data_IF_316202903463
#
_entry.id   IF_316202903463
#
_cell.length_a   1.000
_cell.length_b   1.000
_cell.length_c   1.000
_cell.angle_alpha   90.00
_cell.angle_beta   90.00
_cell.angle_gamma   90.00
#
_symmetry.space_group_name_H-M   'P 1'
#
loop_
_entity.id
_entity.type
_entity.pdbx_description
1 polymer ?
#
# COMPACT_ATOMS: atom_id res chain seq x y z
N UNK A 1 8.88 26.22 19.98
CA UNK A 1 8.64 25.83 21.55
C UNK A 1 9.17 24.23 21.42
N UNK A 2 10.64 24.38 22.68
CA UNK A 2 11.48 22.63 22.59
C UNK A 2 10.42 22.10 23.19
N UNK A 3 10.44 20.86 22.46
CA UNK A 3 9.19 19.80 23.22
C UNK A 3 10.43 18.80 24.21
N UNK A 4 9.79 18.52 25.24
CA UNK A 4 10.84 17.94 26.32
C UNK A 4 9.55 16.98 27.15
N UNK A 5 9.87 15.93 27.75
CA UNK A 5 9.38 14.91 28.67
C UNK A 5 8.18 16.29 29.42
N UNK A 6 8.60 16.96 30.32
CA UNK A 6 7.76 17.70 30.71
C UNK A 6 6.92 18.05 30.04
N UNK A 7 6.61 18.84 29.10
CA UNK A 7 6.16 19.34 28.15
C UNK A 7 4.81 18.37 27.63
N UNK A 8 5.06 17.12 27.00
CA UNK A 8 4.60 16.28 27.27
C UNK A 8 3.82 15.54 27.45
N UNK A 9 4.15 15.56 29.01
CA UNK A 9 3.52 15.00 30.27
C UNK A 9 2.02 15.81 30.84
N UNK A 10 3.00 17.13 30.83
CA UNK A 10 1.51 18.06 30.94
C UNK A 10 0.81 18.65 29.68
N UNK A 11 0.83 18.15 28.49
CA UNK A 11 -0.16 18.04 27.53
C UNK A 11 -1.01 17.12 27.64
N UNK A 12 -0.47 16.23 27.96
CA UNK A 12 -1.08 14.62 27.51
C UNK A 12 -1.94 14.93 29.28
N UNK A 13 -1.55 15.16 30.26
CA UNK A 13 -2.45 15.01 31.26
C UNK A 13 -3.51 16.33 31.50
N UNK A 14 -3.44 16.93 30.49
CA UNK A 14 -4.66 18.02 29.93
C UNK A 14 -5.86 17.98 29.19
N UNK A 15 -5.05 16.58 28.43
CA UNK A 15 -6.31 16.13 26.89
C UNK A 15 -6.58 15.03 27.74
N UNK A 16 -6.25 13.74 28.26
CA UNK A 16 -6.63 12.96 29.68
C UNK A 16 -7.82 13.62 30.37
N UNK A 17 -7.51 14.53 31.11
CA UNK A 17 -8.49 14.51 31.74
C UNK A 17 -9.57 15.55 31.39
N UNK A 18 -9.68 15.53 30.12
CA UNK A 18 -11.15 15.80 29.46
C UNK A 18 -11.56 14.99 28.60
N UNK A 19 -11.08 13.54 28.81
CA UNK A 19 -11.57 12.53 28.28
C UNK A 19 -11.57 11.18 29.11
N UNK A 20 -13.03 10.89 28.88
CA UNK A 20 -13.45 9.96 29.86
C UNK A 20 -12.54 8.34 29.31
N UNK A 21 -12.22 8.58 27.80
CA UNK A 21 -11.38 7.94 27.06
C UNK A 21 -10.16 7.04 27.12
N UNK A 22 -9.67 8.33 27.90
CA UNK A 22 -8.01 8.35 27.94
C UNK A 22 -7.94 8.78 29.75
N UNK A 23 -8.45 8.85 30.64
CA UNK A 23 -8.39 8.96 31.69
C UNK A 23 -7.57 7.71 32.89
N UNK A 24 -7.62 6.45 32.23
CA UNK A 24 -6.76 5.27 32.38
C UNK A 24 -5.41 5.19 31.79
N UNK A 25 -5.64 6.35 30.84
CA UNK A 25 -4.33 5.90 29.62
C UNK A 25 -3.51 6.47 30.02
N UNK A 26 -1.85 6.16 29.98
CA UNK A 26 -1.04 6.21 30.60
C UNK A 26 0.12 7.09 29.02
N UNK A 27 0.47 7.70 29.52
CA UNK A 27 1.46 8.88 27.79
C UNK A 27 2.58 7.53 27.79
N UNK A 28 2.89 7.37 26.32
CA UNK A 28 3.51 6.31 26.06
C UNK A 28 4.86 6.44 26.46
N UNK A 29 5.49 5.17 26.84
CA UNK A 29 7.01 5.60 27.69
C UNK A 29 7.89 6.62 26.91
N UNK A 30 8.41 7.62 27.76
CA UNK A 30 9.40 8.46 26.92
C UNK A 30 10.86 8.19 27.20
N UNK A 31 11.96 8.04 26.46
CA UNK A 31 13.52 8.28 26.66
C UNK A 31 14.41 8.92 25.42
N UNK A 32 15.70 8.70 25.59
CA UNK A 32 16.60 9.50 25.13
C UNK A 32 17.20 8.89 24.21
N UNK A 33 17.14 7.43 23.89
CA UNK A 33 17.36 7.11 22.97
C UNK A 33 16.68 5.72 22.49
N UNK A 34 16.75 5.00 21.36
CA UNK A 34 15.70 3.56 21.20
C UNK A 34 16.28 2.56 21.42
N UNK A 35 17.48 2.73 22.22
CA UNK A 35 18.10 1.55 23.16
C UNK A 35 17.29 1.47 24.76
N UNK A 36 17.05 2.17 25.04
CA UNK A 36 15.96 2.57 26.42
C UNK A 36 14.89 2.01 25.80
N UNK A 37 13.97 1.68 24.59
CA UNK A 37 12.85 1.31 24.17
C UNK A 37 13.27 -0.54 24.66
N UNK A 38 14.15 -0.82 24.18
CA UNK A 38 14.46 -2.44 24.30
C UNK A 38 14.43 -2.82 25.57
N UNK A 39 15.20 -1.50 26.59
CA UNK A 39 14.98 -2.23 27.91
C UNK A 39 14.04 -2.06 29.06
N UNK A 40 13.05 -0.98 28.59
CA UNK A 40 11.61 -0.67 29.04
C UNK A 40 10.12 -1.65 28.33
N UNK A 41 10.55 -1.46 27.58
CA UNK A 41 9.36 -2.54 26.54
C UNK A 41 9.65 -3.88 26.87
N UNK A 42 9.03 -4.29 28.05
CA UNK A 42 9.01 -5.77 27.88
C UNK A 42 8.37 -6.33 26.78
N UNK A 43 8.38 -7.20 25.61
CA UNK A 43 7.83 -8.11 24.45
C UNK A 43 6.39 -7.87 23.81
N UNK A 44 6.16 -6.51 24.21
CA UNK A 44 4.67 -5.88 24.03
C UNK A 44 5.37 -4.32 22.74
N UNK A 45 4.41 -4.59 21.55
CA UNK A 45 4.41 -3.68 20.28
C UNK A 45 4.23 -2.45 20.72
N UNK A 46 3.89 -2.12 21.66
CA UNK A 46 3.68 -0.55 22.32
C UNK A 46 4.25 0.74 21.60
N UNK A 47 4.10 1.50 21.33
CA UNK A 47 4.28 3.05 20.94
C UNK A 47 5.72 3.31 21.85
N UNK A 48 6.92 3.82 21.93
CA UNK A 48 8.04 4.16 22.61
C UNK A 48 7.95 5.78 22.42
N UNK A 49 8.44 6.73 22.91
CA UNK A 49 9.02 8.39 22.62
C UNK A 49 10.45 8.64 22.53
N UNK A 50 11.11 8.76 21.86
CA UNK A 50 12.16 9.34 21.78
C UNK A 50 12.83 10.75 21.76
N UNK A 51 13.10 11.57 22.48
CA UNK A 51 13.33 13.07 22.46
C UNK A 51 14.36 13.69 22.63
N UNK A 52 14.73 14.18 21.12
CA UNK A 52 15.87 14.38 20.25
C UNK A 52 16.08 15.95 21.15
N UNK A 53 17.84 16.36 21.37
CA UNK A 53 17.57 17.14 21.62
C UNK A 53 17.44 18.88 20.93
N UNK A 54 16.65 18.54 20.05
CA UNK A 54 16.77 19.37 18.69
C UNK A 54 14.85 19.73 19.24
N UNK A 55 14.17 18.70 20.63
CA UNK A 55 12.84 18.97 20.38
C UNK A 55 12.23 18.14 19.35
N UNK A 56 12.67 17.29 18.39
CA UNK A 56 12.37 16.45 17.72
C UNK A 56 11.70 15.04 18.63
N UNK A 57 10.09 14.99 18.35
CA UNK A 57 10.09 13.23 19.12
C UNK A 57 10.06 12.35 17.94
N UNK A 58 10.57 11.46 18.00
CA UNK A 58 10.81 9.81 17.31
C UNK A 58 9.51 8.75 17.96
N UNK A 59 8.95 8.69 16.93
CA UNK A 59 8.29 7.40 17.66
C UNK A 59 8.95 6.08 17.21
N UNK A 60 8.31 5.13 18.23
CA UNK A 60 8.96 3.96 17.81
C UNK A 60 8.11 2.70 18.21
N UNK A 61 7.79 1.69 17.21
CA UNK A 61 7.72 0.45 17.67
C UNK A 61 8.55 -0.52 18.25
N UNK A 62 8.52 -1.19 19.26
CA UNK A 62 10.22 -1.54 19.67
C UNK A 62 10.98 -1.09 19.46
N UNK A 63 12.97 -1.09 19.66
CA UNK A 63 13.93 -0.70 19.31
C UNK A 63 14.47 -0.29 17.95
N UNK A 64 13.87 -0.83 16.71
CA UNK A 64 14.31 -1.14 15.51
C UNK A 64 13.50 -0.47 14.31
N UNK A 65 11.84 0.04 14.88
CA UNK A 65 11.11 0.64 14.25
C UNK A 65 11.14 2.33 14.25
N UNK A 66 10.82 3.15 13.95
CA UNK A 66 10.75 4.21 14.05
C UNK A 66 9.86 4.91 13.31
N UNK A 67 8.60 4.81 13.74
CA UNK A 67 7.21 5.19 12.66
C UNK A 67 6.97 6.56 12.43
N UNK A 68 7.24 7.73 12.86
CA UNK A 68 7.42 8.77 12.92
C UNK A 68 8.61 9.84 13.25
N UNK A 69 8.44 10.98 12.95
CA UNK A 69 9.73 11.69 13.16
C UNK A 69 9.15 13.65 13.12
N UNK A 70 8.77 14.09 14.65
CA UNK A 70 7.95 15.65 14.35
C UNK A 70 8.48 16.18 15.64
N UNK A 71 8.37 17.63 15.60
CA UNK A 71 8.31 18.23 15.98
C UNK A 71 7.09 19.22 16.65
N UNK A 72 5.86 18.81 15.46
CA UNK A 72 4.74 18.69 16.22
C UNK A 72 3.56 18.50 17.74
N UNK A 73 3.90 19.08 18.68
CA UNK A 73 3.09 18.29 19.51
C UNK A 73 1.70 17.85 19.26
N UNK A 74 0.91 18.73 18.65
CA UNK A 74 -0.38 17.99 18.19
C UNK A 74 -0.31 16.64 17.70
N UNK A 75 0.42 16.63 16.96
CA UNK A 75 0.76 15.65 15.90
C UNK A 75 1.11 14.23 17.23
N UNK A 76 2.54 14.65 18.03
CA UNK A 76 2.52 13.25 18.86
C UNK A 76 1.25 13.17 20.16
N UNK A 77 0.35 13.96 20.40
CA UNK A 77 -0.32 13.55 20.88
C UNK A 77 -1.30 12.79 20.74
N UNK A 78 -1.79 12.76 19.24
CA UNK A 78 -2.41 12.34 18.06
C UNK A 78 -2.05 10.62 17.81
N UNK A 79 -0.78 10.56 18.13
CA UNK A 79 0.02 9.44 18.03
C UNK A 79 -0.07 8.40 18.85
N UNK A 80 -0.25 9.03 20.29
CA UNK A 80 0.33 8.91 21.47
C UNK A 80 -1.80 8.11 21.80
N UNK A 81 -2.58 9.16 21.48
CA UNK A 81 -4.34 9.03 21.43
C UNK A 81 -4.41 7.31 20.68
N UNK A 82 -4.06 7.62 19.43
CA UNK A 82 -4.05 6.48 18.60
C UNK A 82 -3.84 5.52 18.93
N UNK A 83 -2.53 4.93 19.39
CA UNK A 83 -1.97 3.88 20.41
C UNK A 83 -2.84 3.70 21.37
N UNK A 84 -2.89 4.51 22.58
CA UNK A 84 -3.83 4.27 23.65
C UNK A 84 -5.51 3.38 22.98
N UNK A 85 -6.34 4.44 22.23
CA UNK A 85 -7.00 4.26 21.84
C UNK A 85 -7.85 2.10 20.93
N UNK A 86 -6.55 2.27 20.27
CA UNK A 86 -6.39 0.67 19.73
C UNK A 86 -6.38 -0.16 21.00
N UNK A 87 -5.39 0.05 22.00
CA UNK A 87 -5.41 -0.82 23.15
C UNK A 87 -6.79 -1.09 23.63
N UNK A 88 -7.59 -0.03 23.73
CA UNK A 88 -8.77 0.05 24.75
C UNK A 88 -9.46 -0.86 23.69
N UNK A 89 -9.79 -0.47 22.12
CA UNK A 89 -10.57 -0.81 21.28
C UNK A 89 -10.33 -2.44 21.19
N UNK A 90 -9.04 -2.87 21.39
CA UNK A 90 -8.60 -4.56 21.40
C UNK A 90 -9.25 -5.25 22.75
N UNK A 91 -9.32 -4.26 23.74
CA UNK A 91 -9.53 -5.26 24.84
C UNK A 91 -10.89 -5.27 25.04
N UNK A 92 -11.60 -4.01 24.28
CA UNK A 92 -13.26 -4.07 24.54
C UNK A 92 -13.69 -5.34 23.62
N UNK A 93 -13.53 -5.29 21.99
CA UNK A 93 -13.78 -6.21 21.50
C UNK A 93 -13.29 -7.70 22.14
N UNK A 94 -11.70 -7.98 22.75
CA UNK A 94 -12.11 -9.51 23.06
C UNK A 94 -12.83 -9.88 24.35
N UNK A 95 -13.40 -8.97 24.90
CA UNK A 95 -14.28 -8.95 26.04
C UNK A 95 -15.70 -8.97 25.85
N UNK A 96 -15.77 -8.27 24.54
CA UNK A 96 -17.50 -8.33 24.16
C UNK A 96 -17.53 -8.66 23.05
N UNK A 97 -17.51 -9.65 22.42
CA UNK A 97 -17.80 -9.92 20.81
C UNK A 97 -18.88 -9.82 19.80
N UNK A 98 -19.30 -8.85 19.20
CA UNK A 98 -20.16 -8.38 18.61
C UNK A 98 -21.06 -7.32 19.43
N UNK A 99 -20.88 -6.61 20.37
CA UNK A 99 -21.37 -5.63 20.94
C UNK A 99 -20.71 -4.25 20.99
N UNK A 100 -20.98 -2.70 20.79
CA UNK A 100 -20.42 -1.47 21.04
C UNK A 100 -20.08 -0.82 19.31
N UNK A 101 -18.40 -0.30 20.10
CA UNK A 101 -17.60 0.35 19.08
C UNK A 101 -16.98 -0.85 18.12
N UNK A 102 -16.67 -1.99 19.01
CA UNK A 102 -16.50 -3.27 18.54
C UNK A 102 -16.64 -4.13 17.35
N UNK A 103 -17.40 -3.75 16.59
CA UNK A 103 -18.23 -4.27 15.38
C UNK A 103 -17.55 -3.67 14.28
N UNK A 104 -16.78 -3.13 13.96
CA UNK A 104 -15.73 -2.70 13.33
C UNK A 104 -14.55 -1.72 14.24
N UNK A 105 -13.43 -2.66 14.43
CA UNK A 105 -12.25 -1.67 15.33
C UNK A 105 -11.79 -0.38 15.19
N UNK A 106 -11.82 -0.29 13.35
CA UNK A 106 -11.17 1.04 12.94
C UNK A 106 -11.99 2.30 12.90
N UNK A 107 -13.39 2.11 12.45
CA UNK A 107 -14.49 3.14 12.52
C UNK A 107 -14.58 3.54 14.32
N UNK A 108 -14.72 2.36 15.04
CA UNK A 108 -15.07 2.87 16.64
C UNK A 108 -13.87 3.80 17.05
N UNK A 109 -12.40 3.29 16.44
CA UNK A 109 -10.97 3.80 17.11
C UNK A 109 -11.44 5.28 16.35
N UNK A 110 -11.80 5.82 15.37
CA UNK A 110 -11.97 6.83 14.11
C UNK A 110 -12.53 7.48 15.36
N UNK A 111 -14.04 7.04 15.89
CA UNK A 111 -15.17 7.79 16.37
C UNK A 111 -14.57 8.31 18.08
N UNK A 112 -13.89 7.61 18.70
CA UNK A 112 -13.23 7.38 19.96
C UNK A 112 -11.98 8.73 20.11
N UNK A 113 -11.29 8.76 18.39
CA UNK A 113 -10.07 10.07 18.50
C UNK A 113 -11.15 11.62 18.18
N UNK A 114 -12.45 11.45 17.29
CA UNK A 114 -12.75 12.11 17.41
C UNK A 114 -14.08 13.11 18.37
N UNK A 115 -14.03 12.31 19.62
CA UNK A 115 -14.49 12.44 20.82
C UNK A 115 -13.37 13.34 21.29
N UNK A 116 -12.01 12.80 21.47
CA UNK A 116 -10.82 13.59 22.47
C UNK A 116 -10.35 14.97 21.45
N UNK A 117 -10.53 14.82 20.43
CA UNK A 117 -10.11 15.99 19.55
C UNK A 117 -10.84 16.13 18.11
N UNK A 118 -11.94 16.60 17.84
CA UNK A 118 -12.35 16.22 16.38
C UNK A 118 -11.51 16.88 15.38
N UNK A 119 -10.86 17.68 15.30
CA UNK A 119 -9.37 18.86 14.83
C UNK A 119 -8.74 17.44 14.04
N UNK A 120 -8.62 16.27 15.14
CA UNK A 120 -7.49 15.60 14.35
C UNK A 120 -8.08 14.46 13.22
N UNK A 121 -9.48 14.21 13.38
CA UNK A 121 -9.86 14.12 11.70
C UNK A 121 -9.64 14.34 10.89
N UNK A 122 -10.05 16.15 10.40
CA UNK A 122 -9.66 16.16 9.79
C UNK A 122 -8.28 16.41 9.01
N UNK A 123 -7.20 17.05 10.39
CA UNK A 123 -5.83 17.04 10.55
C UNK A 123 -5.09 15.57 9.34
N UNK A 124 -5.22 14.60 10.34
CA UNK A 124 -4.27 13.46 10.32
C UNK A 124 -5.01 12.14 9.38
N UNK A 125 -5.99 11.87 9.83
CA UNK A 125 -7.11 11.23 8.92
C UNK A 125 -7.43 11.44 7.25
N UNK A 126 -8.00 12.54 6.99
CA UNK A 126 -8.28 13.26 6.01
C UNK A 126 -8.00 14.25 4.95
N UNK A 127 -7.08 14.90 5.50
CA UNK A 127 -6.08 15.72 4.72
C UNK A 127 -5.21 14.84 3.48
N UNK A 128 -5.39 15.89 2.37
CA UNK A 128 -4.19 15.21 1.12
C UNK A 128 -2.87 15.87 1.01
N UNK A 129 -2.33 15.06 0.75
CA UNK A 129 -0.85 15.81 0.01
C UNK A 129 -0.97 17.20 -0.29
N UNK A 130 -0.03 17.82 1.18
CA UNK A 130 0.53 18.99 0.86
C UNK A 130 -1.04 19.92 1.85
N UNK A 131 -2.07 19.62 2.49
CA UNK A 131 -2.80 20.02 3.00
C UNK A 131 -4.08 20.57 1.73
N UNK A 132 -4.03 19.70 0.91
CA UNK A 132 -5.63 19.24 -0.30
C UNK A 132 -6.38 19.24 1.02
N UNK A 133 -7.69 19.95 0.49
CA UNK A 133 -8.85 20.18 1.28
C UNK A 133 -9.56 18.10 1.28
N UNK A 134 -10.17 17.84 2.59
CA UNK A 134 -10.49 16.45 2.78
C UNK A 134 -11.12 16.25 1.18
N UNK A 135 -10.39 15.03 0.92
CA UNK A 135 -11.36 14.46 0.25
C UNK A 135 -13.00 13.57 0.42
N UNK A 136 -13.87 13.82 -0.71
CA UNK A 136 -15.30 13.41 -0.11
C UNK A 136 -14.93 11.64 0.23
N UNK A 137 -15.57 11.35 1.08
CA UNK A 137 -15.98 10.08 0.76
C UNK A 137 -16.09 9.09 -0.41
N UNK A 138 -15.42 7.86 -0.68
CA UNK A 138 -15.52 7.68 -1.83
C UNK A 138 -17.13 6.50 -1.50
N UNK A 139 -18.47 7.28 -2.83
CA UNK A 139 -19.38 6.75 -2.82
C UNK A 139 -19.20 5.14 -4.02
N UNK A 140 -18.51 5.21 -4.85
CA UNK A 140 -17.92 4.10 -5.81
C UNK A 140 -17.97 2.75 -4.27
N UNK A 141 -18.27 1.45 -5.19
CA UNK A 141 -17.99 0.30 -5.19
C UNK A 141 -16.68 0.12 -5.14
N UNK A 142 -15.78 -0.36 -4.02
CA UNK A 142 -14.29 -0.11 -4.01
C UNK A 142 -13.96 -0.89 -4.93
N UNK A 143 -14.61 -2.24 -5.42
CA UNK A 143 -14.35 -3.51 -6.34
C UNK A 143 -15.03 -3.42 -7.02
N UNK A 144 -14.95 -2.14 -8.07
CA UNK A 144 -15.16 -1.67 -9.20
C UNK A 144 -13.94 -1.98 -10.41
N UNK A 145 -12.58 -1.51 -9.81
CA UNK A 145 -11.20 -0.86 -10.89
C UNK A 145 -10.55 -1.97 -10.63
N UNK A 146 -9.44 -1.83 -9.28
CA UNK A 146 -8.02 -2.65 -9.36
C UNK A 146 -8.17 -3.72 -8.07
N UNK A 147 -8.87 -3.56 -7.02
CA UNK A 147 -9.77 -3.87 -6.33
C UNK A 147 -10.32 -5.19 -6.04
N UNK A 148 -10.66 -5.66 -6.82
CA UNK A 148 -11.70 -7.00 -7.26
C UNK A 148 -10.63 -7.94 -7.23
N UNK A 149 -9.29 -7.79 -8.28
CA UNK A 149 -8.22 -8.83 -8.07
C UNK A 149 -7.74 -9.33 -6.91
N UNK A 150 -8.31 -8.53 -6.29
CA UNK A 150 -7.31 -8.70 -4.26
C UNK A 150 -8.09 -10.34 -4.19
N UNK A 151 -9.26 -10.64 -4.96
CA UNK A 151 -9.84 -12.10 -4.12
C UNK A 151 -9.33 -13.27 -4.90
N UNK A 152 -8.41 -13.16 -6.22
CA UNK A 152 -8.28 -13.89 -6.93
C UNK A 152 -6.36 -13.95 -7.20
N UNK A 153 -6.09 -12.32 -6.42
CA UNK A 153 -4.49 -12.61 -6.43
C UNK A 153 -3.56 -13.43 -5.75
N UNK A 154 -4.39 -13.50 -4.26
CA UNK A 154 -4.10 -14.56 -3.59
C UNK A 154 -3.88 -15.73 -3.98
N UNK A 155 -4.52 -16.37 -4.67
CA UNK A 155 -4.24 -17.93 -5.38
C UNK A 155 -3.45 -17.58 -7.01
N UNK A 156 -2.82 -16.46 -7.02
CA UNK A 156 -2.00 -15.59 -7.89
C UNK A 156 -2.42 -15.60 -9.16
N UNK A 157 -3.89 -15.15 -9.37
CA UNK A 157 -4.93 -15.60 -10.16
C UNK A 157 -4.90 -13.67 -10.59
N UNK A 158 -4.91 -13.16 -12.20
CA UNK A 158 -4.63 -13.91 -13.30
C UNK A 158 -3.32 -13.97 -13.61
N UNK A 159 -2.71 -13.37 -12.83
CA UNK A 159 -0.85 -13.34 -12.76
C UNK A 159 -0.01 -12.64 -11.26
N UNK A 160 1.08 -13.20 -11.59
CA UNK A 160 1.60 -12.64 -10.21
C UNK A 160 2.37 -11.57 -10.38
N UNK A 161 2.72 -10.41 -11.15
CA UNK A 161 2.92 -9.48 -11.61
C UNK A 161 2.30 -8.33 -12.37
N UNK A 162 1.34 -7.50 -11.59
CA UNK A 162 1.22 -6.27 -12.09
C UNK A 162 2.30 -4.96 -12.22
N UNK A 163 2.67 -4.58 -13.17
CA UNK A 163 3.05 -3.23 -13.57
C UNK A 163 2.50 -2.47 -14.40
N UNK A 164 2.93 -1.12 -13.71
CA UNK A 164 1.92 0.38 -14.00
C UNK A 164 3.15 0.85 -14.48
N UNK A 165 2.73 2.34 -15.21
CA UNK A 165 3.67 3.04 -15.85
C UNK A 165 3.30 4.60 -16.79
N UNK A 166 3.52 5.41 -16.30
CA UNK A 166 3.25 6.39 -16.50
C UNK A 166 4.24 7.42 -16.78
N UNK A 167 4.09 8.40 -18.18
CA UNK A 167 4.86 8.97 -18.57
C UNK A 167 4.02 9.86 -19.74
N UNK A 168 5.31 10.61 -20.69
CA UNK A 168 4.41 11.31 -21.76
C UNK A 168 4.67 10.62 -22.67
N UNK A 169 2.98 10.72 -23.97
CA UNK A 169 2.93 9.90 -24.81
C UNK A 169 3.56 8.14 -25.20
N UNK A 170 3.28 7.84 -23.66
CA UNK A 170 3.56 6.30 -23.68
C UNK A 170 2.99 5.55 -24.48
N UNK A 171 3.20 4.07 -24.96
CA UNK A 171 2.28 3.28 -25.32
C UNK A 171 2.44 1.98 -24.86
N UNK A 172 1.30 1.40 -24.82
CA UNK A 172 1.44 0.06 -24.30
C UNK A 172 1.78 -0.71 -25.00
N UNK A 173 1.74 -1.16 -26.42
CA UNK A 173 2.45 -2.43 -27.06
C UNK A 173 4.23 -1.67 -27.05
N UNK A 174 4.93 -0.56 -26.85
CA UNK A 174 6.33 0.05 -27.10
C UNK A 174 6.83 -0.49 -25.19
N UNK A 175 6.41 -0.43 -24.30
CA UNK A 175 6.30 -1.08 -23.05
C UNK A 175 6.16 -2.34 -22.80
N UNK A 176 5.35 -2.89 -23.65
CA UNK A 176 5.51 -4.40 -23.27
C UNK A 176 6.65 -4.93 -24.55
N UNK A 177 6.74 -4.36 -25.68
CA UNK A 177 8.00 -4.70 -26.57
C UNK A 177 9.23 -4.76 -25.73
N UNK A 178 9.64 -3.83 -24.90
CA UNK A 178 11.09 -3.45 -24.39
C UNK A 178 10.77 -4.35 -23.34
N UNK A 179 9.31 -4.85 -22.66
CA UNK A 179 9.66 -6.31 -21.65
C UNK A 179 10.04 -7.58 -22.35
N UNK A 180 9.98 -7.52 -23.95
CA UNK A 180 10.01 -8.99 -24.67
C UNK A 180 9.02 -9.19 -24.82
N UNK A 181 7.76 -9.03 -24.88
CA UNK A 181 6.92 -8.90 -26.18
C UNK A 181 6.94 -9.74 -27.50
N UNK A 182 6.61 -10.63 -28.02
CA UNK A 182 6.84 -10.99 -29.23
C UNK A 182 6.36 -9.86 -30.08
N UNK A 183 7.01 -9.30 -31.30
CA UNK A 183 6.67 -8.29 -32.00
C UNK A 183 5.40 -8.67 -33.30
N UNK A 184 5.03 -9.74 -33.72
CA UNK A 184 4.56 -10.23 -34.64
C UNK A 184 2.69 -10.36 -33.91
N UNK A 185 2.65 -10.82 -32.80
CA UNK A 185 1.55 -10.72 -31.79
C UNK A 185 1.19 -9.73 -31.64
N UNK A 186 2.22 -8.52 -30.51
CA UNK A 186 1.83 -7.27 -30.29
C UNK A 186 1.39 -6.50 -31.56
N UNK A 187 1.88 -6.31 -32.71
CA UNK A 187 1.53 -6.33 -34.40
C UNK A 187 0.31 -6.32 -34.70
N UNK A 188 -0.03 -7.75 -34.81
CA UNK A 188 -1.47 -8.28 -34.74
C UNK A 188 -2.71 -7.79 -33.83
N UNK A 189 -2.00 -7.54 -32.47
CA UNK A 189 -3.40 -6.83 -31.70
C UNK A 189 -4.01 -8.47 -30.93
N UNK A 190 -2.75 -9.33 -31.04
CA UNK A 190 -3.43 -10.35 -30.35
C UNK A 190 -4.21 -10.16 -28.81
N UNK A 191 -5.10 -11.13 -28.56
CA UNK A 191 -5.66 -10.90 -27.23
C UNK A 191 -5.77 -12.48 -26.43
N UNK A 192 -5.75 -12.56 -25.11
CA UNK A 192 -5.60 -13.36 -24.42
C UNK A 192 -6.86 -14.39 -24.40
N UNK A 193 -7.59 -14.26 -25.02
CA UNK A 193 -8.94 -15.24 -25.81
C UNK A 193 -8.07 -15.78 -27.31
N UNK A 194 -7.41 -15.15 -27.79
CA UNK A 194 -6.57 -16.11 -29.04
C UNK A 194 -5.69 -16.91 -28.53
N UNK A 195 -4.81 -16.44 -27.89
CA UNK A 195 -3.82 -17.63 -27.45
C UNK A 195 -4.31 -18.32 -26.22
N UNK A 196 -5.43 -18.26 -25.81
CA UNK A 196 -5.89 -19.48 -24.79
C UNK A 196 -6.51 -20.65 -26.10
N UNK A 197 -6.88 -19.85 -27.37
CA UNK A 197 -7.59 -20.96 -28.12
C UNK A 197 -6.60 -21.41 -29.60
N UNK A 198 -5.10 -21.08 -28.84
CA UNK A 198 -3.91 -21.72 -29.76
C UNK A 198 -3.74 -22.66 -29.03
N UNK A 199 -3.63 -23.06 -27.49
CA UNK A 199 -3.26 -24.22 -26.96
C UNK A 199 -4.53 -25.36 -26.43
N UNK A 200 -4.65 -26.26 -27.17
CA UNK A 200 -5.91 -27.12 -27.09
C UNK A 200 -6.26 -27.77 -26.11
N UNK A 201 -7.00 -28.30 -25.48
CA UNK A 201 -8.15 -28.89 -24.31
C UNK A 201 -6.86 -29.16 -22.91
N UNK A 202 -6.99 -27.66 -22.46
CA UNK A 202 -7.36 -27.95 -20.32
C UNK A 202 -5.86 -27.95 -19.71
N UNK A 203 -4.86 -28.77 -20.33
CA UNK A 203 -3.48 -28.61 -19.42
C UNK A 203 -2.46 -27.89 -19.50
N UNK A 204 -2.36 -27.13 -21.43
CA UNK A 204 -1.80 -26.11 -21.45
C UNK A 204 -1.93 -24.99 -20.89
N UNK A 205 -3.20 -24.86 -20.07
CA UNK A 205 -3.58 -22.89 -19.94
C UNK A 205 -2.71 -22.75 -18.60
N UNK A 206 -2.01 -22.89 -17.50
CA UNK A 206 -0.96 -22.98 -16.56
C UNK A 206 0.11 -22.49 -17.52
N UNK A 207 0.28 -23.52 -18.36
CA UNK A 207 2.00 -22.95 -19.25
C UNK A 207 2.07 -21.86 -20.30
N UNK A 208 1.00 -21.52 -20.47
CA UNK A 208 0.54 -20.66 -21.17
C UNK A 208 0.81 -19.53 -20.22
N UNK A 209 -0.01 -18.96 -19.39
CA UNK A 209 0.08 -18.15 -18.41
C UNK A 209 1.77 -17.64 -18.21
N UNK A 210 2.67 -18.79 -17.66
CA UNK A 210 3.48 -18.24 -17.42
C UNK A 210 4.87 -18.04 -19.07
N UNK A 211 4.09 -18.02 -20.20
CA UNK A 211 4.70 -17.67 -21.32
C UNK A 211 4.14 -16.32 -21.75
N UNK A 212 3.04 -16.04 -21.45
CA UNK A 212 2.32 -14.63 -21.96
C UNK A 212 2.62 -12.98 -20.82
N UNK A 213 2.34 -12.00 -21.63
CA UNK A 213 1.96 -10.75 -20.92
C UNK A 213 0.65 -10.21 -21.36
N UNK A 214 -0.06 -10.03 -20.65
CA UNK A 214 -1.27 -9.16 -20.89
C UNK A 214 -0.67 -7.54 -20.93
N UNK A 215 -1.29 -7.10 -21.61
CA UNK A 215 -0.56 -5.57 -21.64
C UNK A 215 -1.91 -4.16 -22.29
N UNK A 216 -1.88 -3.26 -21.56
CA UNK A 216 -2.95 -2.22 -22.17
C UNK A 216 -3.03 -0.78 -21.28
N UNK A 217 -3.81 -0.26 -21.45
CA UNK A 217 -4.18 1.34 -21.11
C UNK A 217 -5.33 1.48 -20.16
N UNK A 218 -5.21 1.65 -19.40
CA UNK A 218 -6.24 1.90 -18.05
C UNK A 218 -5.90 3.27 -17.54
N UNK A 219 -6.56 4.82 -18.02
CA UNK A 219 -6.66 5.76 -17.14
C UNK A 219 -5.22 6.32 -17.81
N UNK A 220 -4.46 7.05 -16.82
CA UNK A 220 -3.40 7.55 -16.59
C UNK A 220 -2.17 6.55 -16.95
N UNK A 221 -2.92 5.02 -17.38
CA UNK A 221 -1.57 4.03 -16.57
C UNK A 221 -1.51 2.90 -18.16
N UNK A 222 -0.64 2.99 -18.53
CA UNK A 222 -0.07 1.67 -19.05
C UNK A 222 0.25 0.57 -18.11
N UNK A 223 -0.15 -0.71 -18.48
CA UNK A 223 0.03 -2.25 -17.62
C UNK A 223 0.49 -3.37 -18.21
N UNK A 224 1.07 -3.77 -17.33
CA UNK A 224 1.08 -5.45 -18.00
C UNK A 224 1.30 -5.90 -16.60
N UNK A 225 0.73 -7.24 -17.14
CA UNK A 225 0.16 -8.75 -16.52
C UNK A 225 0.83 -9.53 -16.74
N UNK A 226 1.84 -10.21 -16.24
CA UNK A 226 2.42 -11.70 -16.31
C UNK A 226 3.24 -12.36 -15.05
N UNK A 227 3.41 -13.93 -15.11
CA UNK A 227 4.04 -13.89 -13.98
C UNK A 227 5.66 -13.85 -13.69
N UNK A 228 6.28 -14.59 -14.77
CA UNK A 228 7.66 -14.23 -14.55
C UNK A 228 8.14 -13.29 -16.21
N UNK A 229 8.79 -12.88 -16.15
CA UNK A 229 10.00 -12.28 -17.72
C UNK A 229 11.04 -12.85 -18.19
N UNK A 230 11.37 -12.91 -19.17
CA UNK A 230 12.12 -13.80 -19.96
C UNK A 230 13.90 -13.52 -19.23
N UNK A 231 14.87 -14.29 -19.09
CA UNK A 231 16.00 -13.72 -18.33
C UNK A 231 16.71 -12.70 -19.39
N UNK A 232 16.62 -11.51 -19.04
CA UNK A 232 17.67 -10.27 -19.27
C UNK A 232 16.22 -9.47 -20.32
N UNK A 233 15.55 -9.98 -20.13
CA UNK A 233 14.47 -8.99 -20.82
C UNK A 233 13.54 -7.54 -19.92
N UNK A 234 14.14 -7.86 -18.49
CA UNK A 234 13.20 -6.39 -17.64
C UNK A 234 13.93 -5.60 -18.10
N UNK A 235 13.11 -4.32 -18.59
CA UNK A 235 13.77 -3.31 -18.76
C UNK A 235 14.37 -2.33 -17.48
N UNK A 236 15.33 -2.21 -18.24
CA UNK A 236 16.06 -0.60 -16.85
C UNK A 236 15.26 0.24 -16.66
N UNK A 237 15.67 1.12 -15.83
CA UNK A 237 14.82 2.03 -15.66
C UNK A 237 15.49 3.61 -16.61
N UNK A 238 16.46 3.33 -17.19
CA UNK A 238 17.45 4.06 -18.36
C UNK A 238 16.22 3.90 -19.65
N UNK A 239 15.88 2.58 -19.95
CA UNK A 239 15.25 2.16 -21.06
C UNK A 239 13.72 2.98 -20.97
N UNK A 240 13.34 2.62 -20.23
CA UNK A 240 11.89 3.45 -19.56
C UNK A 240 11.96 4.89 -19.38
N UNK A 241 12.80 5.55 -18.82
CA UNK A 241 13.16 7.22 -19.25
C UNK A 241 13.49 7.33 -20.96
N UNK A 242 13.88 6.45 -21.32
CA UNK A 242 14.02 6.79 -23.01
C UNK A 242 12.55 6.75 -23.66
N UNK A 243 11.37 5.66 -22.65
CA UNK A 243 9.95 5.62 -23.47
C UNK A 243 9.27 7.01 -23.17
N UNK A 244 9.64 7.55 -22.11
CA UNK A 244 9.08 8.78 -21.41
C UNK A 244 8.55 8.48 -20.00
N UNK A 245 8.65 7.24 -19.72
CA UNK A 245 8.14 6.83 -18.45
C UNK A 245 8.75 8.04 -17.51
N UNK A 246 8.03 8.33 -16.54
CA UNK A 246 8.25 9.34 -15.15
C UNK A 246 7.91 8.72 -14.01
N UNK A 247 7.06 7.46 -13.89
CA UNK A 247 6.48 6.83 -13.23
C UNK A 247 6.47 5.25 -13.15
N UNK A 248 6.67 4.83 -12.07
CA UNK A 248 6.58 3.03 -12.20
C UNK A 248 6.02 2.94 -11.02
N UNK A 249 5.09 1.47 -10.69
CA UNK A 249 4.48 0.87 -9.74
C UNK A 249 4.47 -0.41 -10.06
N UNK A 250 5.31 -1.44 -9.14
CA UNK A 250 5.26 -2.78 -9.93
C UNK A 250 4.60 -3.38 -7.76
N UNK A 251 3.45 -4.45 -8.24
CA UNK A 251 2.90 -5.00 -7.47
C UNK A 251 3.04 -6.42 -8.10
N UNK A 252 3.72 -7.46 -7.11
CA UNK A 252 4.34 -8.97 -7.10
C UNK A 252 3.20 -9.54 -5.98
N UNK A 253 3.20 -10.88 -6.46
CA UNK A 253 2.47 -11.80 -5.76
C UNK A 253 3.37 -12.92 -5.81
N UNK A 254 3.81 -13.92 -4.42
CA UNK A 254 4.41 -15.15 -4.02
C UNK A 254 3.37 -15.70 -3.20
N UNK A 255 3.39 -16.99 -3.78
CA UNK A 255 2.04 -18.07 -3.82
C UNK A 255 2.44 -18.69 -2.31
N UNK A 256 3.76 -18.66 -2.14
CA UNK A 256 4.53 -19.74 -0.75
C UNK A 256 4.04 -18.86 0.16
N UNK A 257 3.82 -17.36 0.50
CA UNK A 257 3.76 -16.85 1.51
C UNK A 257 2.85 -15.83 1.51
N UNK A 258 1.86 -15.37 0.67
CA UNK A 258 1.01 -14.28 0.85
C UNK A 258 2.02 -13.06 1.02
N UNK A 259 3.53 -13.38 0.31
CA UNK A 259 4.49 -12.22 0.09
C UNK A 259 4.17 -11.14 -1.08
N UNK A 260 3.78 -10.19 -0.83
CA UNK A 260 3.41 -9.32 -1.77
C UNK A 260 4.26 -7.85 -1.67
N UNK A 261 4.76 -7.30 -2.79
CA UNK A 261 5.55 -6.58 -3.19
C UNK A 261 5.47 -5.31 -3.75
N UNK A 262 4.93 -3.86 -2.90
CA UNK A 262 5.06 -2.77 -3.70
C UNK A 262 6.24 -1.90 -4.20
N UNK A 263 6.65 -1.49 -5.03
CA UNK A 263 7.57 -0.57 -5.75
C UNK A 263 7.53 0.29 -6.47
N UNK A 264 7.65 1.59 -6.07
CA UNK A 264 7.52 3.18 -6.71
C UNK A 264 8.07 3.62 -6.73
N UNK A 265 8.83 3.71 -7.91
CA UNK A 265 9.53 4.92 -8.35
C UNK A 265 8.93 5.94 -9.27
N UNK A 266 9.44 7.01 -8.62
CA UNK A 266 8.88 8.55 -9.66
C UNK A 266 10.45 9.08 -10.23
N UNK A 267 10.44 9.84 -11.40
CA UNK A 267 11.97 10.32 -12.09
C UNK A 267 12.84 9.90 -11.76
N UNK A 268 12.98 8.11 -11.90
CA UNK A 268 13.99 7.51 -11.94
C UNK A 268 14.38 7.05 -10.27
N UNK A 269 13.65 7.51 -9.35
CA UNK A 269 14.11 7.19 -7.73
C UNK A 269 13.06 6.73 -7.19
N UNK A 270 13.27 5.76 -6.07
CA UNK A 270 12.57 5.14 -5.71
C UNK A 270 12.00 6.01 -4.37
N UNK A 271 10.59 5.92 -4.63
CA UNK A 271 9.88 6.65 -3.47
C UNK A 271 9.31 5.98 -2.61
N UNK A 272 10.51 5.62 -1.30
CA UNK A 272 10.51 4.97 -0.13
C UNK A 272 10.86 5.46 1.28
N UNK A 273 10.59 5.78 2.17
CA UNK A 273 10.92 5.40 3.82
C UNK A 273 12.00 4.78 4.34
N UNK A 274 12.76 4.42 3.39
CA UNK A 274 13.87 3.63 3.91
C UNK A 274 13.60 1.98 4.59
N UNK A 275 12.19 1.56 4.79
CA UNK A 275 12.02 0.32 5.22
C UNK A 275 12.21 -0.80 4.44
N UNK A 276 12.37 -0.03 2.83
CA UNK A 276 12.05 -1.88 1.91
C UNK A 276 10.99 -1.83 1.66
N UNK A 277 10.51 -2.65 0.96
CA UNK A 277 9.08 -3.40 0.60
C UNK A 277 8.32 -3.55 1.60
N UNK A 278 7.07 -2.89 1.43
CA UNK A 278 6.20 -3.69 2.35
C UNK A 278 5.26 -5.02 1.44
N UNK A 279 5.41 -6.42 2.41
CA UNK A 279 4.69 -7.14 2.53
C UNK A 279 3.34 -7.05 2.77
N UNK A 280 2.48 -7.12 2.01
CA UNK A 280 0.81 -6.63 2.47
C UNK A 280 0.55 -7.85 3.91
N UNK A 281 1.01 -8.74 3.76
CA UNK A 281 0.81 -9.73 5.00
C UNK A 281 0.93 -9.09 6.07
N UNK A 282 2.27 -7.94 6.44
CA UNK A 282 2.21 -7.54 7.76
C UNK A 282 1.47 -5.85 7.48
N UNK A 283 0.15 -5.77 6.77
CA UNK A 283 -0.66 -4.82 6.91
C UNK A 283 -1.46 -5.19 8.34
N UNK A 284 -1.49 -4.57 9.11
CA UNK A 284 -2.54 -4.66 10.21
C UNK A 284 -3.57 -3.42 10.49
N UNK A 285 -4.72 -4.10 10.14
CA UNK A 285 -5.89 -2.63 10.08
C UNK A 285 -5.92 -1.95 11.05
N UNK A 286 -6.27 -0.49 11.03
CA UNK A 286 -5.83 0.56 11.93
C UNK A 286 -4.56 0.66 12.22
N UNK A 287 -3.50 0.25 11.54
CA UNK A 287 -2.30 0.96 11.60
C UNK A 287 -1.56 1.58 10.59
N UNK A 288 -1.10 2.59 10.60
CA UNK A 288 -0.31 3.13 9.01
C UNK A 288 1.24 1.86 8.73
N UNK A 289 0.84 1.14 7.55
CA UNK A 289 1.90 0.26 6.45
C UNK A 289 3.43 1.21 6.97
N UNK A 290 3.27 2.44 6.25
CA UNK A 290 4.61 3.29 6.01
C UNK A 290 4.77 4.16 7.18
N UNK A 291 5.71 4.62 6.98
CA UNK A 291 6.59 5.93 8.12
C UNK A 291 5.76 7.31 7.90
N UNK A 292 5.38 7.80 8.99
CA UNK A 292 4.18 8.82 8.97
C UNK A 292 4.99 9.94 9.03
N UNK A 293 4.83 10.48 8.09
CA UNK A 293 5.36 12.06 7.23
C UNK A 293 6.73 11.76 6.12
N UNK A 294 6.49 10.66 5.93
CA UNK A 294 7.46 9.55 5.19
C UNK A 294 7.07 10.19 3.81
N UNK A 295 7.86 9.92 2.07
CA UNK A 295 7.37 9.56 0.74
C UNK A 295 6.57 9.52 0.67
N UNK A 296 5.83 8.32 1.38
CA UNK A 296 4.33 7.23 1.28
C UNK A 296 3.47 7.98 2.27
N UNK A 297 3.29 8.68 2.98
CA UNK A 297 2.45 8.85 4.30
C UNK A 297 1.31 9.21 3.12
N UNK A 298 1.10 9.48 2.16
CA UNK A 298 0.02 9.77 1.47
C UNK A 298 -0.90 8.53 1.25
N UNK A 299 -0.32 7.50 1.10
CA UNK A 299 -0.60 5.27 1.11
C UNK A 299 -1.39 5.54 2.34
N UNK A 300 -0.49 5.99 3.84
CA UNK A 300 -1.16 5.88 5.17
C UNK A 300 -2.37 6.45 5.45
N UNK A 301 -2.43 7.63 4.59
CA UNK A 301 -3.89 8.56 4.58
C UNK A 301 -4.60 8.01 3.87
N UNK A 302 -4.62 7.20 2.65
CA UNK A 302 -5.57 6.68 1.41
C UNK A 302 -5.85 5.38 2.02
N UNK A 303 -5.05 4.49 2.63
CA UNK A 303 -5.15 3.13 3.50
C UNK A 303 -6.30 3.50 4.39
N UNK A 304 -6.06 4.53 5.41
CA UNK A 304 -6.97 5.20 6.56
C UNK A 304 -8.05 5.48 6.22
N UNK A 305 -8.59 6.05 4.93
CA UNK A 305 -9.51 6.66 4.28
C UNK A 305 -10.47 5.58 4.21
N UNK A 306 -9.83 4.57 2.98
CA UNK A 306 -10.45 3.14 2.75
C UNK A 306 -10.94 2.84 3.82
N UNK A 307 -10.59 2.30 4.90
CA UNK A 307 -10.82 1.35 6.03
C UNK A 307 -12.25 2.23 6.74
N UNK A 308 -12.08 3.59 6.75
CA UNK A 308 -13.25 4.68 7.22
C UNK A 308 -14.60 4.25 6.59
N UNK A 309 -14.58 4.78 5.21
CA UNK A 309 -15.36 4.49 4.08
C UNK A 309 -15.97 3.38 3.54
N UNK A 310 -15.24 2.35 3.40
CA UNK A 310 -15.32 0.80 2.74
C UNK A 310 -15.56 -0.18 4.25
N UNK A 311 -16.29 0.19 5.28
CA UNK A 311 -16.14 -0.78 6.78
C UNK A 311 -16.29 -1.95 6.52
N UNK A 312 -17.30 -2.24 4.66
CA UNK A 312 -17.68 -3.54 4.71
C UNK A 312 -16.84 -4.33 3.82
N UNK A 313 -15.37 -3.43 3.84
CA UNK A 313 -14.25 -4.40 2.74
C UNK A 313 -13.54 -4.99 4.39
N UNK A 314 -13.67 -6.15 4.38
CA UNK A 314 -13.11 -7.11 5.43
C UNK A 314 -11.46 -7.17 5.18
N UNK A 315 -11.10 -7.55 3.66
CA UNK A 315 -10.06 -8.31 3.29
C UNK A 315 -8.89 -7.05 3.18
N UNK A 316 -8.32 -7.27 3.60
CA UNK A 316 -6.88 -6.58 3.67
C UNK A 316 -6.28 -5.66 2.39
N UNK A 317 -6.14 -6.65 1.82
CA UNK A 317 -5.43 -6.75 0.13
C UNK A 317 -6.20 -6.00 -0.39
N UNK A 318 -7.84 -5.91 -0.82
CA UNK A 318 -8.97 -5.59 -1.36
C UNK A 318 -8.92 -3.74 -1.07
N UNK A 319 -8.63 -3.54 0.44
CA UNK A 319 -8.40 -2.43 1.19
C UNK A 319 -7.05 -1.38 0.85
N UNK A 320 -6.13 -2.35 0.58
CA UNK A 320 -5.03 -1.48 -0.11
C UNK A 320 -4.84 -1.56 -1.34
N UNK A 321 -5.92 -2.29 -2.39
CA UNK A 321 -5.58 -1.69 -3.70
C UNK A 321 -6.52 -0.88 -3.95
N UNK A 322 -7.67 -0.78 -3.30
CA UNK A 322 -8.57 0.38 -3.38
C UNK A 322 -7.98 1.84 -2.76
N UNK A 323 -6.90 1.69 -1.37
CA UNK A 323 -5.92 2.89 -1.44
C UNK A 323 -5.15 3.23 -2.42
N UNK A 324 -4.87 2.30 -3.54
CA UNK A 324 -3.54 2.27 -4.62
C UNK A 324 -4.56 3.28 -5.31
N UNK A 325 -5.73 2.67 -5.61
CA UNK A 325 -7.00 3.28 -7.48
C UNK A 325 -6.81 4.80 -6.67
N UNK A 326 -6.82 5.22 -5.22
CA UNK A 326 -7.74 6.63 -4.95
C UNK A 326 -6.48 7.30 -4.88
N UNK A 327 -4.87 7.05 -4.05
CA UNK A 327 -3.65 7.77 -4.39
C UNK A 327 -3.07 8.22 -5.62
N UNK A 328 -3.02 6.84 -6.17
CA UNK A 328 -2.48 6.56 -7.52
C UNK A 328 -3.33 6.81 -9.04
N UNK A 329 -4.58 6.57 -8.85
CA UNK A 329 -5.12 6.59 -10.14
C UNK A 329 -5.28 5.00 -10.58
N UNK A 330 -4.63 3.82 -9.66
CA UNK A 330 -4.11 2.96 -10.56
C UNK A 330 -5.84 1.74 -11.02
N UNK A 331 -5.66 1.26 -12.35
CA UNK A 331 -6.68 0.75 -13.00
C UNK A 331 -6.34 -0.63 -13.74
N UNK A 332 -7.40 -1.22 -13.75
CA UNK A 332 -7.28 -2.67 -14.56
C UNK A 332 -8.57 -2.74 -15.42
N UNK A 333 -8.54 -3.44 -16.76
CA UNK A 333 -9.82 -3.55 -17.58
C UNK A 333 -10.23 -4.15 -17.53
N UNK A 334 -11.44 -4.34 -16.27
CA UNK A 334 -11.84 -6.11 -15.40
C UNK A 334 -12.57 -6.82 -16.42
N UNK A 335 -13.56 -6.24 -17.16
CA UNK A 335 -14.21 -7.37 -18.23
C UNK A 335 -13.40 -7.13 -19.51
N UNK A 336 -12.66 -6.91 -19.67
CA UNK A 336 -11.82 -7.62 -20.61
C UNK A 336 -10.31 -8.39 -20.90
N UNK A 337 -10.38 -8.32 -19.22
CA UNK A 337 -9.02 -9.85 -18.56
C UNK A 337 -10.44 -10.71 -18.20
N UNK A 338 -11.11 -10.39 -17.83
CA UNK A 338 -12.48 -11.99 -17.59
C UNK A 338 -12.79 -12.59 -18.88
N UNK A 339 -12.92 -11.52 -19.89
CA UNK A 339 -13.79 -12.13 -21.28
C UNK A 339 -12.24 -12.89 -22.02
N UNK A 340 -11.09 -12.20 -21.70
CA UNK A 340 -10.09 -12.40 -22.45
C UNK A 340 -9.79 -11.54 -23.72
N UNK A 341 -10.36 -10.48 -23.99
CA UNK A 341 -10.37 -9.35 -24.56
C UNK A 341 -8.99 -8.66 -24.36
N UNK A 342 -8.60 -8.60 -23.54
CA UNK A 342 -6.99 -8.03 -23.00
C UNK A 342 -6.21 -8.29 -24.27
N UNK A 343 -5.45 -7.05 -24.71
CA UNK A 343 -4.16 -7.48 -25.27
C UNK A 343 -3.28 -8.29 -24.78
N UNK A 344 -2.61 -9.53 -25.63
CA UNK A 344 -1.35 -10.57 -24.87
C UNK A 344 -0.90 -11.09 -25.83
N UNK A 345 0.50 -11.24 -25.72
CA UNK A 345 1.66 -11.58 -26.34
C UNK A 345 2.07 -12.82 -25.74
N UNK A 346 2.53 -14.01 -26.09
CA UNK A 346 4.15 -14.65 -26.16
C UNK A 346 4.98 -13.96 -25.94
N UNK A 347 6.18 -14.18 -24.97
CA UNK A 347 7.11 -13.81 -25.02
C UNK A 347 7.69 -14.15 -25.91
N UNK A 348 9.02 -13.49 -26.89
CA UNK A 348 10.22 -13.64 -27.68
C UNK A 348 10.63 -14.76 -26.84
N UNK A 349 10.77 -15.75 -27.91
CA UNK A 349 11.77 -16.62 -27.61
C UNK A 349 13.05 -16.44 -28.08
N UNK A 350 14.30 -16.24 -26.95
CA UNK A 350 15.20 -16.07 -27.43
C UNK A 350 15.87 -16.57 -28.80
N UNK A 351 16.51 -16.02 -29.67
CA UNK A 351 17.04 -16.36 -31.10
C UNK A 351 17.79 -17.86 -30.88
N UNK A 352 17.59 -18.97 -31.01
CA UNK A 352 18.42 -20.06 -31.02
C UNK A 352 19.39 -19.30 -32.06
N UNK A 353 20.37 -19.32 -31.51
CA UNK A 353 22.36 -19.29 -32.31
C UNK A 353 22.05 -20.37 -32.85
N UNK A 354 22.60 -20.00 -34.08
CA UNK A 354 21.99 -21.35 -34.87
C UNK A 354 23.36 -22.17 -34.72
N UNK A 355 23.24 -23.45 -33.96
CA UNK A 355 24.08 -24.41 -34.41
C UNK A 355 24.28 -25.28 -36.03
N UNK A 356 25.58 -24.15 -36.37
CA UNK A 356 26.35 -24.37 -37.29
C UNK A 356 26.73 -25.65 -37.38
N UNK A 357 26.54 -26.82 -37.72
CA UNK A 357 27.35 -27.87 -38.10
C UNK A 357 27.96 -27.44 -39.01
#
# INVERSE_FOLDING_TARGET
MRMTEHTLKRAWQRMAAGSDLLDDAMLPPTGTSPDQCARRAGAHDGLFLVLDEDGTVRGHHGPYREVFATQDLDQVLYFAAEAAVRELAEHIVARSPGRGPATNLVTGQAGMLDEINPAWGDRFRAGGVDGAPPARPCERDPLERLAWIARSWHEQDPYTTLAFFRGEDISAEEIALLHGADPGQTAAGTCLSDLRGMDGDGRDSWELAWQTVCFGQSGDWVFLMYHETPPGTRADSAALARLGVTETVELSACAAKAIYTFDYTRDGRRVDDDWGVLELIWYDRGRAPYYRGGQLDFLNRAVRRAELDHPELTDEFALYFHALETSLGLQLPQRAIEEGSVHAARWARPAQAGNGG
#
